data_IF_748441495017
#
_entry.id   IF_748441495017
#
_cell.length_a   1.000
_cell.length_b   1.000
_cell.length_c   1.000
_cell.angle_alpha   90.00
_cell.angle_beta   90.00
_cell.angle_gamma   90.00
#
_symmetry.space_group_name_H-M   'P 1'
#
loop_
_entity.id
_entity.type
_entity.pdbx_description
1 polymer ?
#
# COMPACT_ATOMS: atom_id res chain seq x y z
N UNK A 1 -5.56 11.00 2.85
CA UNK A 1 -5.46 11.56 1.16
C UNK A 1 -5.99 12.98 1.33
N UNK A 2 -5.35 13.80 0.58
CA UNK A 2 -6.05 15.08 0.80
C UNK A 2 -7.23 15.14 0.20
N UNK A 3 -8.05 16.51 0.49
CA UNK A 3 -9.72 16.77 0.39
C UNK A 3 -9.77 16.80 -1.68
N UNK A 4 -10.19 16.13 -1.46
CA UNK A 4 -10.65 16.28 -3.56
C UNK A 4 -9.46 15.68 -4.14
N UNK A 5 -8.43 15.20 -3.40
CA UNK A 5 -7.02 14.44 -4.46
C UNK A 5 -7.75 12.75 -5.03
N UNK A 6 -7.11 12.85 -6.25
CA UNK A 6 -7.91 11.12 -6.69
C UNK A 6 -6.61 10.23 -5.98
N UNK A 7 -7.08 9.13 -5.96
CA UNK A 7 -6.34 8.39 -5.04
C UNK A 7 -5.02 7.74 -5.75
N UNK A 8 -4.57 7.95 -7.19
CA UNK A 8 -3.42 7.75 -8.16
C UNK A 8 -2.21 8.73 -7.63
N UNK A 9 -3.18 10.02 -7.58
CA UNK A 9 -2.27 10.94 -7.14
C UNK A 9 -1.80 11.12 -5.85
N UNK A 10 -2.35 10.34 -4.88
CA UNK A 10 -2.59 10.51 -3.34
C UNK A 10 -1.19 9.37 -3.29
N UNK A 11 -1.05 8.62 -4.15
CA UNK A 11 -0.62 7.13 -4.02
C UNK A 11 1.16 7.33 -4.56
N UNK A 12 0.71 8.42 -5.41
CA UNK A 12 2.18 8.70 -6.41
C UNK A 12 3.13 9.26 -5.54
N UNK A 13 2.75 10.79 -4.64
CA UNK A 13 2.98 11.31 -3.91
C UNK A 13 3.72 10.73 -2.25
N UNK A 14 2.79 9.79 -1.77
CA UNK A 14 3.24 8.96 -0.62
C UNK A 14 4.44 8.04 -1.32
N UNK A 15 4.50 7.44 -2.42
CA UNK A 15 5.66 6.66 -2.88
C UNK A 15 6.81 7.48 -3.22
N UNK A 16 6.61 9.06 -3.62
CA UNK A 16 7.64 10.01 -3.60
C UNK A 16 8.27 10.47 -1.97
N UNK A 17 7.35 10.78 -0.86
CA UNK A 17 8.02 10.90 0.30
C UNK A 17 8.17 10.21 0.97
N UNK A 18 7.42 8.53 1.19
CA UNK A 18 7.76 7.77 2.12
C UNK A 18 8.94 6.45 1.76
N UNK A 19 9.27 6.48 0.27
CA UNK A 19 10.10 5.23 -0.52
C UNK A 19 11.16 6.07 -1.56
N UNK A 20 11.09 7.34 -2.06
CA UNK A 20 11.78 8.12 -2.39
C UNK A 20 11.20 7.70 -3.90
N UNK A 21 10.13 6.43 -4.19
CA UNK A 21 10.15 6.47 -5.57
C UNK A 21 9.38 6.84 -6.49
N UNK A 22 9.72 7.69 -7.36
CA UNK A 22 9.02 8.37 -8.41
C UNK A 22 7.96 7.84 -9.17
N UNK A 23 6.74 7.86 -9.60
CA UNK A 23 5.85 6.93 -10.39
C UNK A 23 5.01 8.18 -11.00
N UNK A 24 4.78 7.75 -12.25
CA UNK A 24 3.45 8.14 -13.09
C UNK A 24 2.44 7.82 -13.30
N UNK A 25 1.53 8.12 -13.01
CA UNK A 25 -0.53 7.61 -12.39
C UNK A 25 -0.15 6.74 -13.92
N UNK A 26 0.38 6.74 -14.72
CA UNK A 26 0.15 6.07 -16.34
C UNK A 26 0.76 4.47 -15.95
N UNK A 27 1.60 4.51 -14.94
CA UNK A 27 2.01 3.09 -14.91
C UNK A 27 1.31 2.18 -13.52
N UNK A 28 0.11 3.04 -12.91
CA UNK A 28 -0.37 2.49 -11.85
C UNK A 28 -1.34 1.14 -12.45
N UNK A 29 -1.63 -0.09 -11.98
CA UNK A 29 -2.69 -0.59 -12.62
C UNK A 29 -4.05 -0.63 -11.72
N UNK A 30 -4.83 0.08 -11.69
CA UNK A 30 -6.31 -0.13 -10.17
C UNK A 30 -6.69 -1.45 -10.14
N UNK A 31 -7.14 -1.79 -9.08
CA UNK A 31 -7.22 -3.34 -8.66
C UNK A 31 -8.66 -3.41 -7.82
N UNK A 32 -9.02 -2.34 -7.99
CA UNK A 32 -10.44 -1.81 -7.63
C UNK A 32 -10.16 -1.28 -5.93
N UNK A 33 -11.60 -1.50 -4.82
CA UNK A 33 -11.46 -0.96 -3.65
C UNK A 33 -11.92 -2.08 -2.38
N UNK A 34 -10.94 -1.73 -1.80
CA UNK A 34 -11.58 -2.77 -0.39
C UNK A 34 -11.34 -2.21 0.98
N UNK A 35 -12.07 -2.87 1.67
CA UNK A 35 -12.70 -2.35 3.41
C UNK A 35 -11.93 -3.42 4.12
N UNK A 36 -11.77 -3.17 5.05
CA UNK A 36 -11.75 -3.88 6.70
C UNK A 36 -11.22 -3.32 7.78
N UNK A 37 -11.37 -3.86 8.81
CA UNK A 37 -11.14 -3.30 10.13
C UNK A 37 -9.83 -2.58 10.34
N UNK A 38 -9.84 -1.25 10.81
CA UNK A 38 -8.81 -0.27 11.28
C UNK A 38 -7.72 -1.24 12.49
N UNK A 39 -6.56 -1.04 11.79
CA UNK A 39 -5.78 -1.94 12.84
C UNK A 39 -5.41 -0.83 14.12
N UNK A 40 -5.16 0.15 13.92
CA UNK A 40 -5.27 1.29 14.93
C UNK A 40 -6.02 2.11 15.32
N UNK A 41 -7.32 1.78 15.36
CA UNK A 41 -8.91 2.10 15.66
C UNK A 41 -9.76 1.39 15.94
N UNK A 42 -10.04 0.49 16.82
CA UNK A 42 -11.18 -0.04 17.16
C UNK A 42 -12.71 0.45 17.16
N UNK A 43 -13.64 0.11 16.22
CA UNK A 43 -14.84 0.68 15.23
C UNK A 43 -14.86 1.07 14.29
N UNK A 44 -13.76 1.00 13.95
CA UNK A 44 -13.43 1.90 12.29
C UNK A 44 -13.19 0.90 11.91
N UNK A 45 -13.53 1.46 9.69
CA UNK A 45 -12.93 0.65 9.25
C UNK A 45 -12.10 1.45 8.42
N UNK A 46 -11.17 0.81 7.40
CA UNK A 46 -9.98 1.33 6.50
C UNK A 46 -11.12 1.04 5.09
N UNK A 47 -10.78 2.25 4.21
CA UNK A 47 -11.59 1.98 2.82
C UNK A 47 -10.18 2.06 2.08
N UNK A 48 -9.86 1.49 1.42
CA UNK A 48 -8.37 1.37 0.58
C UNK A 48 -8.59 1.17 -1.34
N UNK A 49 -8.32 2.07 -1.79
CA UNK A 49 -8.43 1.77 -3.18
C UNK A 49 -6.43 1.18 -3.57
N UNK A 50 -6.74 0.10 -4.50
CA UNK A 50 -5.88 -0.81 -4.39
C UNK A 50 -5.10 -0.53 -5.99
N UNK A 51 -3.39 -0.52 -5.50
CA UNK A 51 -2.82 -0.50 -6.98
C UNK A 51 -1.94 -1.79 -7.09
N UNK A 52 -1.53 -2.47 -8.69
CA UNK A 52 -0.25 -2.86 -8.80
C UNK A 52 0.67 -2.17 -9.38
N UNK A 53 1.79 -2.20 -8.85
CA UNK A 53 3.07 -1.66 -9.62
C UNK A 53 4.09 -2.64 -10.15
N UNK A 54 4.72 -2.38 -11.44
CA UNK A 54 5.63 -3.15 -11.10
C UNK A 54 7.08 -2.61 -11.79
N UNK A 55 7.98 -2.68 -10.99
CA UNK A 55 9.61 -1.72 -10.65
C UNK A 55 10.27 -2.37 -10.74
N UNK A 56 11.85 -2.34 -10.91
CA UNK A 56 12.67 -2.93 -10.34
C UNK A 56 13.82 -1.46 -9.66
N UNK A 57 13.01 -0.28 -9.48
CA UNK A 57 13.69 0.86 -8.85
C UNK A 57 14.27 0.21 -7.48
N UNK A 58 15.49 1.26 -6.89
CA UNK A 58 15.31 1.04 -5.52
C UNK A 58 14.53 1.88 -5.03
N UNK A 59 14.01 0.96 -3.85
CA UNK A 59 13.10 2.32 -2.64
C UNK A 59 13.67 2.49 -1.69
N UNK A 60 14.03 3.46 -0.63
CA UNK A 60 14.69 3.45 1.04
C UNK A 60 13.04 3.83 1.59
N UNK A 61 13.11 3.87 2.87
CA UNK A 61 12.46 3.89 3.67
C UNK A 61 12.46 5.49 4.40
N UNK A 62 11.69 6.05 3.79
CA UNK A 62 11.56 7.73 4.65
C UNK A 62 10.88 8.04 5.14
N UNK A 63 10.69 9.51 5.88
CA UNK A 63 9.29 10.17 6.49
C UNK A 63 9.39 8.78 7.51
N UNK A 64 7.77 8.38 7.76
CA UNK A 64 7.55 7.82 8.20
C UNK A 64 7.66 6.38 8.44
N UNK A 65 8.10 6.08 7.71
CA UNK A 65 8.41 4.65 7.49
C UNK A 65 9.54 4.52 8.10
N UNK A 66 9.73 3.35 9.30
CA UNK A 66 11.03 2.65 10.19
C UNK A 66 11.96 1.87 9.68
N UNK A 67 11.28 1.07 8.40
CA UNK A 67 11.81 -0.44 7.68
C UNK A 67 11.07 -0.24 6.41
N UNK A 68 12.19 -1.06 5.71
CA UNK A 68 11.44 -1.44 4.28
C UNK A 68 12.20 -3.07 4.07
N UNK A 69 11.52 -3.83 3.68
CA UNK A 69 11.44 -5.23 3.14
C UNK A 69 11.35 -5.56 2.06
N UNK A 70 11.91 -6.38 1.15
CA UNK A 70 11.35 -7.41 -0.12
C UNK A 70 11.03 -8.82 1.19
N UNK A 71 10.27 -9.61 1.28
CA UNK A 71 9.60 -10.74 1.63
C UNK A 71 9.29 -11.95 0.84
N UNK A 72 9.24 -12.96 1.00
CA UNK A 72 8.91 -14.02 0.03
C UNK A 72 7.12 -14.13 0.73
N UNK A 73 6.14 -14.34 -0.41
CA UNK A 73 4.90 -14.46 0.15
C UNK A 73 5.30 -15.26 1.37
N UNK A 74 5.73 -16.42 1.97
CA UNK A 74 5.47 -17.44 2.34
C UNK A 74 6.28 -16.57 3.81
N UNK A 75 6.96 -15.86 3.94
CA UNK A 75 7.36 -15.23 4.66
C UNK A 75 6.37 -14.01 5.86
N UNK A 76 5.42 -13.41 4.23
CA UNK A 76 4.85 -12.15 4.90
C UNK A 76 3.33 -13.16 5.67
N UNK A 77 3.06 -14.57 5.49
CA UNK A 77 2.25 -15.02 6.03
C UNK A 77 2.79 -14.94 7.43
N UNK A 78 3.59 -14.96 7.90
CA UNK A 78 3.83 -15.24 9.68
C UNK A 78 4.39 -13.25 10.14
N UNK A 79 4.32 -12.87 9.39
CA UNK A 79 4.38 -11.06 9.85
C UNK A 79 2.86 -10.79 10.49
N UNK A 80 3.11 -9.89 11.44
CA UNK A 80 1.76 -9.24 11.97
C UNK A 80 1.80 -8.05 10.93
N UNK A 81 0.99 -8.25 10.22
CA UNK A 81 0.32 -7.11 9.77
C UNK A 81 -1.02 -6.50 9.77
N UNK A 82 -1.46 -5.42 9.40
CA UNK A 82 -2.92 -4.78 9.41
C UNK A 82 -3.70 -5.71 8.59
N UNK A 83 -5.13 -5.67 9.20
CA UNK A 83 -6.16 -6.47 8.82
C UNK A 83 -6.38 -6.41 7.20
N UNK A 84 -6.37 -5.10 6.62
CA UNK A 84 -6.51 -5.65 5.04
C UNK A 84 -5.50 -6.09 4.20
N UNK A 85 -4.30 -5.62 5.04
CA UNK A 85 -3.16 -6.48 4.39
C UNK A 85 -2.95 -8.31 4.48
N UNK A 86 -3.50 -8.62 5.58
CA UNK A 86 -3.64 -9.69 5.61
C UNK A 86 -4.37 -10.54 4.53
N UNK A 87 -5.33 -9.90 4.46
CA UNK A 87 -6.18 -10.01 3.39
C UNK A 87 -6.16 -10.33 1.95
N UNK A 88 -5.24 -9.40 1.57
CA UNK A 88 -5.02 -9.42 0.43
C UNK A 88 -3.43 -10.35 0.20
N UNK A 89 -3.04 -10.82 1.37
CA UNK A 89 -1.45 -12.05 1.43
C UNK A 89 -2.60 -13.05 1.09
N UNK A 90 -3.46 -13.24 1.58
CA UNK A 90 -4.47 -14.63 1.48
C UNK A 90 -5.10 -14.78 0.38
N UNK A 91 -6.12 -13.76 -0.17
CA UNK A 91 -6.85 -13.57 -1.49
C UNK A 91 -6.16 -12.96 -2.85
N UNK A 92 -5.24 -11.82 -2.66
CA UNK A 92 -4.73 -12.04 -4.16
C UNK A 92 -5.47 -10.34 -4.19
N UNK A 93 -5.05 -9.63 -5.02
CA UNK A 93 -5.54 -8.38 -5.62
C UNK A 93 -6.94 -8.49 -6.11
N UNK A 94 -7.32 -9.71 -6.26
CA UNK A 94 -8.12 -10.02 -7.88
C UNK A 94 -8.17 -10.08 -8.85
#
# INVERSE_FOLDING_TARGET
MEAGEAAESALCRELAEELGLRVQPDRLTECGVRRAPAANEAGYEVEAHLFRLVTDERVAAAAEIAEIRWVERREALRLTVAPLTQDLLLHGLG
#
